data_IF_074166357269
#
_entry.id   IF_074166357269
#
_cell.length_a   1.000
_cell.length_b   1.000
_cell.length_c   1.000
_cell.angle_alpha   90.00
_cell.angle_beta   90.00
_cell.angle_gamma   90.00
#
_symmetry.space_group_name_H-M   'P 1'
#
loop_
_entity.id
_entity.type
_entity.pdbx_description
1 polymer ?
#
# COMPACT_ATOMS: atom_id res chain seq x y z
N UNK A 1 -15.15 -5.94 -12.09
CA UNK A 1 -13.65 -6.12 -11.68
C UNK A 1 -13.38 -5.46 -10.50
N UNK A 2 -12.46 -5.59 -9.65
CA UNK A 2 -12.51 -5.35 -8.21
C UNK A 2 -11.70 -4.47 -8.53
N UNK A 3 -11.98 -2.80 -7.74
CA UNK A 3 -10.90 -1.33 -8.33
C UNK A 3 -10.28 -1.54 -6.86
N UNK A 4 -8.53 -1.65 -7.14
CA UNK A 4 -7.66 -1.69 -6.19
C UNK A 4 -6.97 -0.25 -6.03
N UNK A 5 -6.98 0.48 -4.60
CA UNK A 5 -6.46 1.88 -4.35
C UNK A 5 -5.47 1.66 -3.82
N UNK A 6 -4.46 1.79 -4.14
CA UNK A 6 -2.90 2.01 -2.71
C UNK A 6 -2.75 3.81 -2.88
N UNK A 7 -2.99 3.60 -0.98
CA UNK A 7 -3.07 5.21 -1.19
C UNK A 7 -1.59 5.14 -0.49
N UNK A 8 -0.88 5.83 -0.75
CA UNK A 8 0.68 6.37 -0.03
C UNK A 8 0.33 7.39 1.10
N UNK A 9 0.60 6.76 1.85
CA UNK A 9 0.89 7.76 3.11
C UNK A 9 2.17 8.23 4.13
N UNK A 10 2.41 9.26 3.92
CA UNK A 10 3.70 9.93 4.25
C UNK A 10 3.74 9.93 5.47
N UNK A 11 5.11 10.57 5.89
CA UNK A 11 5.57 10.39 7.41
C UNK A 11 4.87 11.33 8.24
N UNK A 12 4.10 12.26 8.03
CA UNK A 12 2.95 12.81 8.75
C UNK A 12 1.60 12.93 8.96
N UNK A 13 1.19 11.28 8.49
CA UNK A 13 0.14 10.51 8.18
C UNK A 13 -0.96 11.31 7.47
N UNK A 14 -0.38 12.22 6.19
CA UNK A 14 -0.93 12.56 5.07
C UNK A 14 -1.16 11.75 3.99
N UNK A 15 -1.92 11.08 3.32
CA UNK A 15 -2.15 10.69 2.16
C UNK A 15 -1.72 11.66 0.92
N UNK A 16 0.15 11.19 0.55
CA UNK A 16 0.50 12.03 -0.37
C UNK A 16 -0.16 11.70 -1.81
N UNK A 17 -0.25 10.35 -1.96
CA UNK A 17 -0.81 10.19 -3.43
C UNK A 17 -1.90 9.07 -3.04
N UNK A 18 -2.51 9.02 -4.24
CA UNK A 18 -3.34 7.39 -4.55
C UNK A 18 -2.85 6.74 -5.99
N UNK A 19 -2.89 5.74 -5.89
CA UNK A 19 -2.88 4.82 -7.04
C UNK A 19 -3.62 3.66 -7.12
N UNK A 20 -4.51 4.07 -8.50
CA UNK A 20 -5.40 3.09 -8.80
C UNK A 20 -4.69 2.40 -9.29
N UNK A 21 -5.03 0.99 -9.17
CA UNK A 21 -4.91 -0.51 -9.49
C UNK A 21 -5.60 -1.24 -10.53
N UNK A 22 -5.68 -1.44 -11.80
CA UNK A 22 -7.00 -2.35 -12.41
C UNK A 22 -6.21 -3.77 -12.29
N UNK A 23 -6.29 -4.41 -10.93
CA UNK A 23 -6.01 -5.60 -10.34
C UNK A 23 -7.02 -6.54 -10.37
N UNK A 24 -6.70 -7.66 -11.07
CA UNK A 24 -7.63 -8.89 -10.79
C UNK A 24 -7.39 -9.74 -9.37
N UNK A 25 -5.97 -9.60 -9.27
CA UNK A 25 -6.00 -9.92 -7.91
C UNK A 25 -5.31 -9.36 -6.53
N UNK A 26 -5.28 -9.33 -5.32
CA UNK A 26 -4.56 -9.27 -4.33
C UNK A 26 -2.68 -9.02 -4.62
N UNK A 27 -2.48 -10.06 -4.73
CA UNK A 27 -1.20 -10.42 -5.17
C UNK A 27 -0.52 -9.44 -5.73
N UNK A 28 -0.66 -9.33 -7.07
CA UNK A 28 -0.67 -7.97 -7.96
C UNK A 28 -0.57 -7.11 -7.38
N UNK A 29 -1.75 -6.53 -6.78
CA UNK A 29 -1.39 -4.87 -6.05
C UNK A 29 -0.83 -4.98 -5.21
N UNK A 30 -0.28 -5.77 -4.36
CA UNK A 30 0.43 -5.84 -3.32
C UNK A 30 1.85 -6.11 -3.64
N UNK A 31 2.08 -6.56 -4.75
CA UNK A 31 3.61 -5.96 -5.50
C UNK A 31 3.70 -4.96 -5.82
N UNK A 32 3.09 -4.63 -6.72
CA UNK A 32 2.84 -3.24 -6.78
C UNK A 32 2.98 -2.02 -5.58
N UNK A 33 2.09 -2.35 -4.78
CA UNK A 33 2.28 -1.24 -3.80
C UNK A 33 3.68 -1.31 -2.86
N UNK A 34 3.88 -2.57 -2.89
CA UNK A 34 5.44 -2.77 -1.79
C UNK A 34 6.40 -2.02 -2.79
N UNK A 35 6.39 -1.87 -3.93
CA UNK A 35 7.81 -1.14 -5.06
C UNK A 35 7.26 0.47 -4.68
N UNK A 36 6.32 0.92 -3.81
CA UNK A 36 5.74 2.14 -3.79
C UNK A 36 6.64 2.80 -2.34
N UNK A 37 6.50 1.53 -1.32
CA UNK A 37 6.41 1.71 0.11
C UNK A 37 8.45 1.87 0.61
N UNK A 38 8.63 2.36 -0.77
CA UNK A 38 10.43 2.75 -0.15
C UNK A 38 10.75 3.53 0.60
N UNK A 39 10.17 4.41 1.27
CA UNK A 39 9.74 5.29 2.08
C UNK A 39 8.92 5.60 2.91
N UNK A 40 7.45 5.44 2.16
CA UNK A 40 6.37 5.84 2.95
C UNK A 40 5.07 4.59 3.17
N UNK A 41 4.54 4.99 4.12
CA UNK A 41 3.32 3.81 4.43
C UNK A 41 1.69 3.83 3.42
N UNK A 42 2.27 2.34 3.06
CA UNK A 42 1.03 2.44 2.13
C UNK A 42 0.02 1.76 2.09
N UNK A 43 -1.00 1.87 2.46
CA UNK A 43 -2.44 1.32 2.18
C UNK A 43 -2.62 0.82 1.13
N UNK A 44 -3.16 -0.76 1.07
CA UNK A 44 -4.22 -0.92 0.14
C UNK A 44 -5.75 -1.13 -0.14
N UNK A 45 -6.38 -0.47 -0.73
CA UNK A 45 -7.96 -1.04 -0.25
C UNK A 45 -8.39 -1.99 -1.73
N UNK A 46 -9.49 -2.35 -1.25
CA UNK A 46 -10.50 -2.73 -2.30
C UNK A 46 -11.62 -2.43 -1.98
N UNK A 47 -12.21 -0.86 -3.04
CA UNK A 47 -13.69 -0.67 -2.61
C UNK A 47 -13.98 -0.51 -1.27
N UNK A 48 -14.29 -1.07 -0.58
CA UNK A 48 -14.10 -0.47 1.09
C UNK A 48 -13.84 -1.29 2.27
N UNK A 49 -12.98 -2.48 1.38
CA UNK A 49 -12.13 -3.51 2.49
C UNK A 49 -10.98 -2.74 2.31
N UNK A 50 -9.79 -2.62 3.67
CA UNK A 50 -8.32 -2.47 3.35
C UNK A 50 -8.13 -3.94 2.85
N UNK A 51 -6.61 -4.44 2.25
CA UNK A 51 -6.46 -5.98 2.13
C UNK A 51 -5.17 -5.77 2.50
N UNK A 52 -4.52 -4.77 2.24
CA UNK A 52 -3.51 -5.01 2.96
C UNK A 52 -2.76 -3.40 3.44
N UNK A 53 -2.38 -3.35 4.69
CA UNK A 53 -1.29 -2.52 4.67
C UNK A 53 0.31 -2.78 5.06
N UNK A 54 0.96 -1.69 3.98
CA UNK A 54 2.42 -1.91 4.28
C UNK A 54 3.00 -0.73 4.99
N UNK A 55 3.19 -1.07 5.96
CA UNK A 55 4.22 -0.29 6.75
C UNK A 55 5.87 -0.23 6.56
N UNK A 56 6.33 1.12 5.82
CA UNK A 56 7.42 1.59 5.42
C UNK A 56 8.14 1.72 6.80
N UNK A 57 7.88 1.79 7.90
CA UNK A 57 8.55 2.10 9.28
C UNK A 57 8.78 0.64 10.01
N UNK A 58 7.70 -0.47 9.40
CA UNK A 58 8.34 -1.83 9.84
C UNK A 58 9.47 -2.03 9.46
N UNK A 59 9.62 -2.15 8.09
CA UNK A 59 11.38 -2.69 7.48
C UNK A 59 12.37 -2.16 8.18
N UNK A 60 12.32 -1.49 8.96
CA UNK A 60 13.60 -0.92 9.80
C UNK A 60 13.63 -2.34 11.01
N UNK A 61 12.58 -2.60 11.54
CA UNK A 61 12.86 -3.97 12.91
C UNK A 61 12.58 -5.19 12.07
N UNK A 62 12.67 -5.84 11.19
CA UNK A 62 13.34 -7.30 11.06
C UNK A 62 15.02 -7.49 12.04
N UNK A 63 14.37 -7.53 13.44
CA UNK A 63 15.94 -7.66 14.17
C UNK A 63 16.02 -8.84 13.75
N UNK A 64 17.69 -8.62 14.31
CA UNK A 64 18.75 -9.67 14.65
C UNK A 64 18.82 -9.93 15.82
#
# INVERSE_FOLDING_TARGET
MPVYCAYIVGLHDRTIGVVQLDCIDDESAIKSARRLVDRHDVELWQTNRPVARFDARAKQTCKE
#
